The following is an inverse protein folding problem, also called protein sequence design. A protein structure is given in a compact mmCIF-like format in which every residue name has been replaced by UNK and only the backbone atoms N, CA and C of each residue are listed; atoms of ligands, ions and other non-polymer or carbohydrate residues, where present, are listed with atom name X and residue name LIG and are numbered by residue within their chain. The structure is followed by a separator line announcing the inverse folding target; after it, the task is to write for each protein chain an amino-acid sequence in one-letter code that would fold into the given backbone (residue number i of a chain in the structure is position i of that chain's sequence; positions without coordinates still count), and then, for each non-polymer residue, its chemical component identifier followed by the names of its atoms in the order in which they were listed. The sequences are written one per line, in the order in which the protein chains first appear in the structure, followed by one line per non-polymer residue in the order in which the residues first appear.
data_IF_362281133587
#
_entry.id   IF_362281133587
#
_cell.length_a   1.000
_cell.length_b   1.000
_cell.length_c   1.000
_cell.angle_alpha   90.00
_cell.angle_beta   90.00
_cell.angle_gamma   90.00
#
_symmetry.space_group_name_H-M   'P 1'
#
loop_
_entity.id
_entity.type
_entity.pdbx_description
1 polymer ?
#
# COMPACT_ATOMS: atom_id res chain seq x y z
N UNK A 1 4.25 15.49 -5.91
CA UNK A 1 4.18 14.38 -7.27
C UNK A 1 6.48 14.53 -6.69
N UNK A 2 6.45 13.44 -6.24
CA UNK A 2 7.92 13.36 -6.57
C UNK A 2 8.74 12.82 -8.07
N UNK A 3 9.13 13.85 -8.87
CA UNK A 3 9.68 13.62 -9.62
C UNK A 3 11.14 13.07 -9.81
N UNK A 4 12.04 13.17 -8.75
CA UNK A 4 13.25 12.72 -8.60
C UNK A 4 13.80 11.20 -8.07
N UNK A 5 13.09 10.60 -7.99
CA UNK A 5 13.70 9.42 -7.55
C UNK A 5 13.93 7.83 -8.21
N UNK A 6 13.36 8.68 -9.66
CA UNK A 6 13.59 7.15 -10.92
C UNK A 6 15.06 7.27 -11.74
N UNK A 7 15.42 8.78 -11.56
CA UNK A 7 17.01 8.48 -12.20
C UNK A 7 18.12 7.84 -10.91
N UNK A 8 17.56 7.35 -9.84
CA UNK A 8 18.88 7.25 -8.52
C UNK A 8 18.87 5.22 -8.70
N UNK A 9 20.25 5.19 -9.04
CA UNK A 9 20.77 3.83 -8.45
C UNK A 9 20.19 3.05 -7.33
N UNK A 10 19.62 2.47 -6.91
CA UNK A 10 18.96 2.13 -5.75
C UNK A 10 20.77 1.23 -5.16
N UNK A 11 21.29 0.43 -6.03
CA UNK A 11 22.57 0.33 -5.62
C UNK A 11 23.69 0.98 -4.29
N UNK A 12 23.26 2.35 -4.57
CA UNK A 12 24.08 3.19 -4.25
C UNK A 12 23.28 3.39 -2.53
N UNK A 13 22.49 2.90 -1.92
CA UNK A 13 22.04 2.71 -0.77
C UNK A 13 22.53 1.46 0.21
N UNK A 14 23.22 0.70 -0.67
CA UNK A 14 23.97 -0.27 0.27
C UNK A 14 25.60 0.55 0.71
N UNK A 15 26.02 1.29 0.33
CA UNK A 15 27.33 1.89 0.66
C UNK A 15 26.88 3.37 1.46
N UNK A 16 25.65 3.71 1.43
CA UNK A 16 25.05 4.81 2.60
C UNK A 16 24.33 4.09 3.82
N UNK A 17 23.84 2.91 3.58
CA UNK A 17 22.90 2.24 4.50
C UNK A 17 22.92 0.85 5.17
N UNK A 18 23.21 0.68 6.21
CA UNK A 18 22.87 -1.02 6.74
C UNK A 18 21.82 -1.50 7.21
N UNK A 19 20.90 -2.32 6.81
CA UNK A 19 19.36 -2.46 7.18
C UNK A 19 19.35 -3.57 8.36
N UNK A 20 18.57 -3.50 9.19
CA UNK A 20 18.03 -4.42 10.35
C UNK A 20 16.80 -5.03 10.31
N UNK A 21 16.69 -6.17 9.22
CA UNK A 21 15.34 -6.71 9.25
C UNK A 21 14.31 -7.10 10.48
N UNK A 22 15.17 -6.97 11.95
CA UNK A 22 14.82 -7.74 12.88
C UNK A 22 13.79 -6.10 13.57
N UNK A 23 14.12 -4.95 13.25
CA UNK A 23 13.61 -3.71 13.66
C UNK A 23 13.08 -2.66 12.62
N UNK A 24 12.85 -3.27 11.05
CA UNK A 24 12.89 -2.49 9.95
C UNK A 24 13.91 -1.08 9.77
N UNK A 25 14.94 -1.16 10.67
CA UNK A 25 15.68 0.23 10.42
C UNK A 25 16.75 0.13 9.82
N UNK A 26 16.89 1.62 8.94
CA UNK A 26 18.14 1.66 8.17
C UNK A 26 19.03 2.32 9.33
N UNK A 27 20.38 1.83 9.47
CA UNK A 27 21.56 2.74 10.11
C UNK A 27 22.27 3.24 9.32
N UNK A 28 22.65 4.61 8.97
CA UNK A 28 23.67 5.32 8.28
C UNK A 28 25.18 4.65 8.51
N UNK A 29 25.87 3.83 7.61
CA UNK A 29 27.32 4.45 7.65
C UNK A 29 28.23 5.04 7.43
N UNK A 30 27.75 6.51 6.97
CA UNK A 30 28.32 7.71 7.46
C UNK A 30 28.03 8.64 8.80
N UNK A 31 26.90 8.57 9.23
CA UNK A 31 26.87 9.07 10.50
C UNK A 31 26.88 7.93 11.30
N UNK A 32 27.15 6.83 11.28
CA UNK A 32 27.24 5.82 12.19
C UNK A 32 26.40 5.84 13.35
N UNK A 33 25.28 6.08 13.35
CA UNK A 33 23.72 5.92 13.56
C UNK A 33 22.53 5.48 13.16
N UNK A 34 21.29 4.96 13.97
CA UNK A 34 20.10 4.73 13.20
C UNK A 34 19.59 5.58 12.41
N UNK A 35 18.84 5.71 11.73
CA UNK A 35 17.76 6.44 11.00
C UNK A 35 16.56 6.76 11.24
N UNK A 36 16.47 6.80 11.98
CA UNK A 36 14.24 7.02 13.01
C UNK A 36 13.52 7.17 11.40
N UNK A 37 13.96 8.36 10.91
CA UNK A 37 12.89 9.03 9.79
C UNK A 37 12.46 10.37 10.38
N UNK A 38 11.52 10.96 9.82
CA UNK A 38 10.50 11.79 10.06
C UNK A 38 9.10 11.44 10.26
N UNK A 39 8.38 11.49 10.88
CA UNK A 39 7.01 11.53 10.64
C UNK A 39 6.39 12.53 10.36
N UNK A 40 5.32 12.07 9.42
CA UNK A 40 4.30 13.18 8.88
C UNK A 40 2.83 12.19 8.91
N UNK A 41 2.13 13.38 8.51
CA UNK A 41 0.91 13.23 8.48
C UNK A 41 0.57 13.62 7.06
N UNK A 42 -0.47 13.22 6.31
CA UNK A 42 -0.83 14.04 4.95
C UNK A 42 -1.98 14.22 4.92
N UNK A 43 -2.95 15.43 4.39
CA UNK A 43 -3.82 15.57 4.32
C UNK A 43 -5.40 14.63 4.42
N UNK A 44 -4.90 13.16 4.61
CA UNK A 44 -5.87 12.56 4.13
C UNK A 44 -6.26 11.96 5.14
N UNK A 45 -4.91 12.09 6.57
CA UNK A 45 -4.52 11.33 8.02
C UNK A 45 -4.16 9.99 7.87
N UNK A 46 -3.30 10.16 7.04
CA UNK A 46 -2.13 8.62 6.90
C UNK A 46 -0.94 9.49 7.25
N UNK A 47 -0.64 8.72 8.47
CA UNK A 47 0.72 8.72 9.11
C UNK A 47 1.77 7.75 8.34
N UNK A 48 3.05 8.46 7.73
CA UNK A 48 3.92 7.86 7.48
C UNK A 48 5.37 8.25 8.07
N UNK A 49 6.27 7.76 7.73
CA UNK A 49 7.99 8.50 7.74
C UNK A 49 8.50 8.88 6.67
N UNK A 50 9.42 10.03 6.75
CA UNK A 50 10.05 10.25 5.33
C UNK A 50 11.57 10.37 5.82
N UNK A 51 12.41 10.19 4.77
CA UNK A 51 13.68 10.26 4.98
C UNK A 51 14.68 11.20 4.28
N UNK A 52 15.90 11.64 4.51
CA UNK A 52 16.46 12.41 3.82
C UNK A 52 17.23 12.11 3.35
N UNK A 53 17.69 11.48 2.04
CA UNK A 53 18.79 10.84 1.53
C UNK A 53 19.39 11.73 0.76
N UNK A 54 20.87 11.58 0.50
CA UNK A 54 22.18 12.23 -0.37
C UNK A 54 22.08 11.04 -1.43
N UNK A 55 22.05 11.70 -2.68
CA UNK A 55 21.96 10.78 -4.01
C UNK A 55 22.74 12.01 -5.01
N UNK A 56 23.58 11.12 -5.82
CA UNK A 56 24.77 11.73 -7.17
C UNK A 56 24.68 13.43 -6.19
N UNK A 57 24.67 13.65 -5.02
CA UNK A 57 25.56 15.18 -4.60
C UNK A 57 24.26 15.60 -4.13
N UNK A 58 23.28 15.63 -4.61
CA UNK A 58 21.70 16.35 -3.98
C UNK A 58 21.07 15.10 -2.48
N UNK A 59 20.43 16.14 -1.60
CA UNK A 59 19.52 16.00 -0.71
C UNK A 59 17.94 16.23 -1.58
N UNK A 60 17.75 14.65 -1.08
CA UNK A 60 16.33 14.24 -1.83
C UNK A 60 15.16 13.87 -0.16
N UNK A 61 14.25 14.21 -0.63
CA UNK A 61 13.13 13.40 0.45
C UNK A 61 12.51 12.65 0.03
N UNK A 62 12.34 10.96 0.57
CA UNK A 62 12.16 10.24 0.16
C UNK A 62 10.85 9.29 1.04
N UNK A 63 9.95 8.77 0.70
CA UNK A 63 9.22 8.18 1.96
C UNK A 63 10.01 6.87 2.53
N UNK A 64 10.09 6.67 3.69
CA UNK A 64 10.78 5.68 4.24
C UNK A 64 11.00 4.55 3.78
N UNK A 65 9.47 3.85 3.77
CA UNK A 65 9.06 2.81 3.05
C UNK A 65 9.89 1.94 1.29
N UNK A 66 9.65 3.04 0.96
CA UNK A 66 10.12 2.35 -0.61
C UNK A 66 11.68 2.97 -0.49
N UNK A 67 12.70 3.92 0.50
CA UNK A 67 14.10 3.65 0.28
C UNK A 67 14.54 1.85 0.86
N UNK A 68 13.68 1.23 2.04
CA UNK A 68 13.55 0.29 2.72
C UNK A 68 13.73 -0.79 1.66
N UNK A 69 12.55 -0.41 0.68
CA UNK A 69 12.25 -1.49 -0.30
C UNK A 69 13.41 -1.76 -1.33
N UNK A 70 13.41 -0.32 -1.46
CA UNK A 70 14.83 -0.24 -2.51
C UNK A 70 15.74 -0.89 -2.14
N UNK A 71 16.17 -0.82 -1.31
CA UNK A 71 17.31 -1.45 -0.28
C UNK A 71 17.32 -3.46 -0.58
N UNK A 72 16.29 -3.32 -0.22
CA UNK A 72 16.22 -5.10 -0.49
C UNK A 72 15.96 -5.56 -1.21
N UNK A 73 15.41 -4.64 -2.57
CA UNK A 73 15.09 -5.35 -3.67
C UNK A 73 16.73 -5.42 -4.68
N UNK A 74 17.72 -3.82 -4.51
CA UNK A 74 17.95 -3.18 -5.40
C UNK A 74 17.58 -2.71 -6.06
N UNK A 75 16.13 -2.33 -6.37
CA UNK A 75 15.19 -1.43 -7.55
C UNK A 75 14.33 -0.67 -6.56
N UNK A 76 14.13 0.88 -7.37
CA UNK A 76 13.03 1.67 -6.98
C UNK A 76 11.65 1.17 -7.79
N UNK A 77 10.64 0.95 -6.74
CA UNK A 77 9.11 0.86 -6.84
C UNK A 77 8.97 2.33 -8.18
N UNK A 78 8.60 1.38 -9.34
CA UNK A 78 8.64 2.11 -10.45
C UNK A 78 6.98 3.41 -10.48
N UNK A 79 6.67 4.24 -10.71
CA UNK A 79 5.81 4.75 -10.68
C UNK A 79 4.39 3.81 -11.57
N UNK A 80 3.31 4.58 -10.49
CA UNK A 80 2.28 3.56 -10.28
C UNK A 80 2.12 2.34 -9.52
N UNK A 81 3.08 2.36 -8.66
CA UNK A 81 3.14 0.82 -7.68
C UNK A 81 3.08 2.39 -6.31
N UNK A 82 3.03 1.59 -4.93
CA UNK A 82 2.87 1.86 -4.01
C UNK A 82 3.52 0.73 -2.81
N UNK A 83 4.64 1.19 -2.00
CA UNK A 83 4.85 0.06 -0.66
C UNK A 83 3.64 0.29 -0.07
N UNK A 84 3.11 -0.63 0.34
CA UNK A 84 1.99 -0.96 0.98
C UNK A 84 2.74 -1.73 2.54
N UNK A 85 1.69 -1.62 3.47
CA UNK A 85 2.17 -1.95 4.98
C UNK A 85 1.09 -3.40 5.21
N UNK A 86 1.55 -4.43 5.26
CA UNK A 86 0.44 -5.50 4.95
C UNK A 86 -0.42 -5.30 6.62
N UNK A 87 0.22 -5.17 7.29
CA UNK A 87 -0.56 -5.15 8.72
C UNK A 87 -0.84 -2.98 9.00
N UNK A 88 -1.25 -2.84 8.01
CA UNK A 88 -1.43 -1.25 8.21
C UNK A 88 -1.20 -0.28 9.04
N UNK A 89 0.43 -0.41 9.58
CA UNK A 89 1.36 -0.31 10.62
C UNK A 89 2.49 0.94 9.76
N UNK A 90 2.55 1.80 9.43
CA UNK A 90 3.58 2.37 8.93
C UNK A 90 4.51 3.01 8.98
N UNK A 91 4.61 2.49 10.32
CA UNK A 91 5.99 2.49 11.13
C UNK A 91 6.80 1.27 10.95
N UNK A 92 6.25 0.06 10.94
CA UNK A 92 6.99 -1.06 10.84
C UNK A 92 7.19 -1.51 9.28
N UNK A 93 8.81 -1.02 8.89
CA UNK A 93 9.56 -1.43 7.75
C UNK A 93 10.13 -2.60 7.98
N UNK A 94 9.65 -3.53 8.45
CA UNK A 94 10.24 -4.93 8.53
C UNK A 94 9.93 -5.84 7.30
N UNK A 95 11.05 -6.58 6.75
CA UNK A 95 10.52 -6.90 5.25
C UNK A 95 9.54 -7.52 5.05
N UNK A 96 8.91 -8.66 5.83
CA UNK A 96 7.57 -9.30 5.86
C UNK A 96 6.47 -8.63 6.10
N UNK A 97 6.48 -7.42 6.28
CA UNK A 97 5.34 -6.54 6.47
C UNK A 97 5.56 -5.37 5.23
N UNK A 98 6.55 -5.55 4.41
CA UNK A 98 6.32 -4.49 3.47
C UNK A 98 5.94 -5.35 1.77
N UNK A 99 5.45 -5.26 0.92
CA UNK A 99 5.09 -5.24 -0.49
C UNK A 99 4.80 -4.13 -1.75
N UNK A 100 5.30 -4.72 -2.70
CA UNK A 100 4.75 -3.52 -4.04
C UNK A 100 3.39 -3.99 -4.54
N UNK A 101 2.74 -2.87 -4.37
CA UNK A 101 1.16 -3.29 -5.04
C UNK A 101 1.12 -2.05 -6.19
N UNK A 102 0.21 -2.43 -6.59
CA UNK A 102 -0.82 -1.32 -7.75
C UNK A 102 -1.44 0.01 -6.95
N UNK A 103 -2.11 0.82 -7.36
CA UNK A 103 -3.09 1.95 -6.52
C UNK A 103 -3.93 1.17 -6.40
N UNK A 104 -4.62 0.05 -7.21
CA UNK A 104 -6.05 -0.86 -6.72
C UNK A 104 -5.57 -1.58 -5.63
N UNK A 105 -4.64 -2.42 -5.52
CA UNK A 105 -4.23 -3.06 -4.47
C UNK A 105 -4.24 -2.47 -3.14
N UNK A 106 -3.70 -1.61 -3.59
CA UNK A 106 -3.04 -0.42 -2.29
C UNK A 106 -4.80 0.13 -1.59
N UNK A 107 -5.43 0.75 -2.36
CA UNK A 107 -6.81 0.71 -1.70
C UNK A 107 -7.43 -0.12 -1.66
N UNK A 108 -7.63 -1.70 -1.46
CA UNK A 108 -8.04 -2.88 -1.01
C UNK A 108 -7.33 -2.89 0.12
N UNK A 109 -6.25 -2.68 0.83
CA UNK A 109 -5.86 -2.53 2.43
C UNK A 109 -5.96 -1.64 2.91
N UNK A 110 -6.64 -0.37 2.22
CA UNK A 110 -6.97 0.90 3.37
C UNK A 110 -7.73 0.67 4.42
N UNK A 111 -7.41 1.11 5.53
CA UNK A 111 -8.44 1.13 6.90
C UNK A 111 -9.35 2.03 6.80
N UNK A 112 -10.66 0.99 7.57
CA UNK A 112 -11.84 1.81 7.23
C UNK A 112 -12.54 1.22 5.63
N UNK A 113 -11.63 0.66 5.18
CA UNK A 113 -12.86 -0.29 3.34
C UNK A 113 -12.26 -1.65 3.78
N UNK A 114 -12.84 -2.15 4.71
CA UNK A 114 -12.92 -3.62 4.96
C UNK A 114 -13.10 -4.56 3.58
N UNK A 115 -14.23 -4.11 2.97
CA UNK A 115 -15.35 -4.56 1.90
C UNK A 115 -15.02 -3.68 1.10
N UNK A 116 -14.13 -4.08 0.16
CA UNK A 116 -14.06 -2.90 -0.65
C UNK A 116 -15.11 -2.93 -2.20
N UNK A 117 -15.47 -2.21 -2.78
CA UNK A 117 -16.52 -1.95 -3.57
C UNK A 117 -17.99 -2.12 -3.06
N UNK A 118 -18.33 -2.09 -1.97
CA UNK A 118 -19.59 -2.56 -0.72
C UNK A 118 -19.86 -1.30 -0.03
N UNK A 119 -21.08 -1.23 0.13
CA UNK A 119 -22.07 -0.07 0.86
C UNK A 119 -23.09 -0.55 1.07
N UNK A 120 -23.66 0.49 2.32
CA UNK A 120 -24.45 0.42 2.54
C UNK A 120 -25.63 1.42 2.26
N UNK A 121 -26.54 0.45 1.06
CA UNK A 121 -27.34 2.40 0.58
C UNK A 121 -28.42 1.91 1.35
N UNK A 122 -28.71 3.24 2.54
CA UNK A 122 -29.41 3.50 3.02
C UNK A 122 -30.94 4.35 2.77
N UNK A 123 -31.27 4.67 1.33
CA UNK A 123 -32.30 4.89 0.56
C UNK A 123 -33.48 3.17 0.36
N UNK A 124 -32.56 2.80 -0.19
CA UNK A 124 -33.02 0.89 -0.36
C UNK A 124 -32.68 -0.07 0.54
N UNK A 125 -32.15 0.53 1.88
CA UNK A 125 -31.92 -0.36 2.85
C UNK A 125 -31.16 -1.65 2.54
N UNK A 126 -30.33 -2.06 1.62
CA UNK A 126 -29.54 -2.59 1.21
C UNK A 126 -28.24 -2.84 0.57
N UNK A 127 -27.36 -3.88 0.63
CA UNK A 127 -26.06 -3.49 0.42
C UNK A 127 -25.88 -3.37 -1.45
N UNK A 128 -24.77 -2.53 -1.67
CA UNK A 128 -24.60 -1.85 -2.65
C UNK A 128 -23.29 -2.70 -3.41
N UNK A 129 -22.87 -3.40 -4.36
CA UNK A 129 -21.70 -3.38 -5.12
C UNK A 129 -21.67 -2.75 -6.23
N UNK A 130 -20.73 -2.25 -6.19
CA UNK A 130 -20.07 -1.68 -7.65
C UNK A 130 -18.35 -1.45 -7.89
N UNK A 131 -18.01 -1.53 -9.25
CA UNK A 131 -16.63 -1.39 -9.51
C UNK A 131 -16.13 -0.36 -10.25
N UNK A 132 -15.40 0.14 -9.83
CA UNK A 132 -14.85 1.31 -10.90
C UNK A 132 -13.59 0.79 -11.97
N UNK A 133 -14.15 0.88 -13.43
CA UNK A 133 -13.50 0.78 -14.51
C UNK A 133 -12.92 2.12 -15.16
N UNK A 134 -11.92 2.05 -15.23
CA UNK A 134 -11.57 3.26 -15.98
C UNK A 134 -11.73 4.61 -14.71
N UNK A 135 -12.58 5.62 -15.67
CA UNK A 135 -13.02 6.12 -14.59
C UNK A 135 -14.28 6.46 -14.47
N UNK A 136 -14.98 5.55 -14.98
CA UNK A 136 -16.55 5.04 -14.91
C UNK A 136 -16.78 4.30 -13.46
N UNK A 137 -17.84 4.32 -12.86
CA UNK A 137 -18.01 3.15 -11.88
C UNK A 137 -19.49 2.92 -12.44
N UNK A 138 -19.42 1.39 -12.17
CA UNK A 138 -20.20 0.15 -13.12
C UNK A 138 -20.93 -0.20 -11.46
N UNK A 139 -22.20 0.37 -11.80
CA UNK A 139 -23.07 -0.69 -10.60
C UNK A 139 -23.43 -2.20 -10.60
N UNK A 140 -23.43 -3.02 -9.99
CA UNK A 140 -23.20 -4.54 -9.70
C UNK A 140 -24.55 -4.96 -9.35
N UNK A 141 -25.18 -4.32 -8.49
CA UNK A 141 -26.46 -4.85 -7.88
C UNK A 141 -26.77 -4.51 -6.07
N UNK A 142 -27.69 -4.51 -5.95
CA UNK A 142 -28.25 -4.48 -4.73
C UNK A 142 -28.91 -5.85 -4.44
N UNK A 143 -28.20 -6.02 -2.96
CA UNK A 143 -28.41 -7.41 -2.74
C UNK A 143 -28.67 -7.21 -0.41
N UNK A 144 -29.22 -8.17 0.03
CA UNK A 144 -29.69 -8.07 1.09
C UNK A 144 -28.61 -8.15 1.96
N UNK A 145 -27.65 -9.29 1.81
CA UNK A 145 -26.68 -9.55 2.17
C UNK A 145 -25.33 -8.82 1.90
N UNK A 146 -24.33 -8.69 2.88
CA UNK A 146 -23.28 -7.95 2.25
C UNK A 146 -22.12 -9.26 2.03
N UNK A 147 -22.55 -10.49 2.24
CA UNK A 147 -21.23 -11.19 1.55
C UNK A 147 -21.63 -11.66 -0.01
N UNK A 148 -23.11 -11.70 -0.51
CA UNK A 148 -23.37 -11.71 -1.78
C UNK A 148 -22.80 -10.40 -2.55
N UNK A 149 -22.99 -9.10 -2.01
CA UNK A 149 -22.56 -7.96 -2.62
C UNK A 149 -21.37 -7.87 -2.79
N UNK A 150 -19.99 -8.48 -1.72
CA UNK A 150 -19.35 -8.54 -1.79
C UNK A 150 -18.37 -9.38 -2.29
N UNK A 151 -18.98 -10.90 -2.55
CA UNK A 151 -18.93 -11.57 -3.54
C UNK A 151 -18.82 -11.33 -4.89
N UNK A 152 -19.95 -10.43 -5.50
CA UNK A 152 -20.30 -10.11 -6.62
C UNK A 152 -19.15 -9.27 -7.09
N UNK A 153 -18.71 -8.67 -6.09
CA UNK A 153 -17.56 -7.16 -6.43
C UNK A 153 -16.39 -8.28 -6.91
N UNK A 154 -15.87 -9.15 -6.03
CA UNK A 154 -14.89 -9.86 -6.11
C UNK A 154 -14.65 -10.80 -7.34
N UNK A 155 -15.72 -11.42 -7.95
CA UNK A 155 -16.00 -12.08 -9.41
C UNK A 155 -16.13 -11.19 -10.39
N UNK A 156 -16.53 -10.03 -10.52
CA UNK A 156 -16.27 -8.67 -11.30
C UNK A 156 -14.42 -8.62 -11.42
N UNK A 157 -13.95 -8.10 -10.01
CA UNK A 157 -12.66 -8.52 -10.14
C UNK A 157 -12.34 -9.53 -11.37
N UNK A 158 -12.07 -10.32 -10.64
CA UNK A 158 -12.25 -11.98 -11.47
C UNK A 158 -12.23 -11.87 -12.78
N UNK A 159 -13.14 -11.58 -13.64
CA UNK A 159 -13.71 -11.23 -14.73
C UNK A 159 -12.38 -10.51 -15.51
N UNK A 160 -12.53 -9.15 -14.61
CA UNK A 160 -11.57 -8.23 -15.01
C UNK A 160 -10.32 -8.47 -15.14
N UNK A 161 -9.21 -9.71 -14.91
CA UNK A 161 -8.21 -10.03 -14.71
C UNK A 161 -7.53 -8.92 -13.43
N UNK A 162 -8.50 -7.93 -12.60
CA UNK A 162 -7.71 -7.22 -11.65
C UNK A 162 -7.52 -8.02 -10.24
N UNK A 163 -6.26 -7.92 -9.69
CA UNK A 163 -5.74 -8.09 -8.61
C UNK A 163 -6.46 -8.56 -7.45
N UNK A 164 -6.76 -9.06 -7.02
CA UNK A 164 -7.68 -8.71 -5.19
C UNK A 164 -6.73 -9.97 -4.63
N UNK A 165 -6.23 -8.83 -3.22
CA UNK A 165 -5.25 -9.54 -2.49
C UNK A 165 -5.66 -10.52 -1.35
N UNK A 166 -4.81 -11.41 -0.89
CA UNK A 166 -5.76 -12.96 -0.37
C UNK A 166 -6.43 -11.99 1.37
N UNK A 167 -5.89 -11.33 1.39
CA UNK A 167 -6.40 -11.18 3.11
C UNK A 167 -8.16 -10.73 2.79
N UNK A 168 -8.02 -9.84 1.66
CA UNK A 168 -9.73 -9.34 0.90
C UNK A 168 -10.70 -10.71 0.65
N UNK A 169 -9.73 -11.57 0.17
CA UNK A 169 -10.54 -13.07 -0.12
C UNK A 169 -10.65 -13.57 1.00
N UNK A 170 -9.85 -13.32 1.98
CA UNK A 170 -10.37 -13.96 3.39
C UNK A 170 -11.22 -13.54 4.27
N UNK A 171 -11.68 -12.22 4.20
CA UNK A 171 -12.42 -11.62 4.51
C UNK A 171 -13.86 -11.89 3.88
N UNK A 172 -14.28 -12.11 2.64
CA UNK A 172 -15.16 -12.71 1.60
C UNK A 172 -15.40 -14.16 2.73
N UNK A 173 -14.32 -14.91 2.56
CA UNK A 173 -14.82 -16.41 3.42
C UNK A 173 -14.76 -16.58 4.93
N UNK A 174 -14.33 -15.37 5.65
CA UNK A 174 -14.88 -15.11 7.34
C UNK A 174 -16.54 -14.30 7.34
N UNK A 175 -16.90 -13.61 6.08
CA UNK A 175 -17.92 -12.96 6.48
C UNK A 175 -19.41 -13.94 5.87
N UNK A 176 -18.82 -15.35 4.80
CA UNK A 176 -20.23 -15.91 4.11
C UNK A 176 -20.12 -17.25 5.55
N UNK A 177 -18.69 -17.56 6.91
CA UNK A 177 -19.35 -18.33 7.53
C UNK A 177 -19.61 -17.67 9.11
N UNK A 178 -20.02 -16.59 9.05
CA UNK A 178 -20.55 -15.74 10.27
C UNK A 178 -22.04 -15.74 10.11
#
# INVERSE_FOLDING_TARGET
MSKHTSSLDASELWSLYAYNPLTGKLFSLIQHKYIDGTPYIDNRNYAGMSISCRFGGKTTTANYSRVVYAWLTGEWSPAGYHIDHINNNSLDNRPWNLRRVTVRENNQNRKGYEYPGTYWNTNRRKWQAQIRIGKRRVYLGLFTDRAAAFATYIAKCDELGYAVLPEVRQRLRELQES
#
